data_IF_301890988888
#
_entry.id   IF_301890988888
#
_cell.length_a   1.000
_cell.length_b   1.000
_cell.length_c   1.000
_cell.angle_alpha   90.00
_cell.angle_beta   90.00
_cell.angle_gamma   90.00
#
_symmetry.space_group_name_H-M   'P 1'
#
loop_
_entity.id
_entity.type
_entity.pdbx_description
1 polymer ?
#
# COMPACT_ATOMS: atom_id res chain seq x y z
N UNK A 1 -5.70 3.53 -10.97
CA UNK A 1 -4.74 2.58 -10.84
C UNK A 1 -5.10 1.17 -10.21
N UNK A 2 -5.47 0.92 -9.28
CA UNK A 2 -5.66 -0.60 -8.87
C UNK A 2 -7.06 -1.06 -9.41
N UNK A 3 -8.16 -0.08 -10.12
CA UNK A 3 -9.45 -1.18 -10.48
C UNK A 3 -9.13 -1.46 -12.15
N UNK A 4 -8.14 -0.58 -13.09
CA UNK A 4 -7.00 -1.66 -14.19
C UNK A 4 -5.93 -1.87 -14.15
N UNK A 5 -5.68 -2.05 -13.45
CA UNK A 5 -4.12 -2.76 -13.30
C UNK A 5 -4.19 -4.45 -12.07
N UNK A 6 -5.61 -4.22 -11.60
CA UNK A 6 -5.94 -5.73 -10.58
C UNK A 6 -6.92 -6.39 -10.91
N UNK A 7 -7.88 -5.75 -12.23
CA UNK A 7 -8.82 -6.43 -12.31
C UNK A 7 -8.97 -8.22 -12.96
N UNK A 8 -9.93 -8.87 -11.85
CA UNK A 8 -9.51 -9.89 -12.31
C UNK A 8 -7.93 -10.94 -11.53
N UNK A 9 -7.62 -9.92 -11.15
CA UNK A 9 -6.17 -10.32 -11.26
C UNK A 9 -6.25 -11.42 -9.24
N UNK A 10 -6.80 -11.00 -8.61
CA UNK A 10 -7.20 -11.71 -7.28
C UNK A 10 -8.41 -12.59 -7.36
N UNK A 11 -7.89 -13.64 -6.62
CA UNK A 11 -9.76 -14.55 -6.31
C UNK A 11 -10.29 -13.72 -5.37
N UNK A 12 -9.59 -12.61 -4.40
CA UNK A 12 -10.00 -12.00 -3.23
C UNK A 12 -9.76 -10.81 -2.81
N UNK A 13 -10.38 -9.91 -2.85
CA UNK A 13 -10.29 -8.75 -2.29
C UNK A 13 -10.50 -8.05 -0.92
N UNK A 14 -9.98 -8.31 0.20
CA UNK A 14 -10.29 -7.76 1.56
C UNK A 14 -10.22 -6.49 1.92
N UNK A 15 -10.63 -5.29 1.96
CA UNK A 15 -10.75 -4.05 2.49
C UNK A 15 -10.75 -3.88 4.16
N UNK A 16 -9.60 -3.68 5.02
CA UNK A 16 -9.44 -3.58 6.31
C UNK A 16 -9.38 -1.93 6.85
N UNK A 17 -10.61 -1.42 7.04
CA UNK A 17 -10.58 0.11 7.16
C UNK A 17 -11.58 0.66 8.42
N UNK A 18 -11.00 0.96 9.37
CA UNK A 18 -11.68 1.50 10.75
C UNK A 18 -13.31 2.73 10.06
N UNK A 19 -13.03 3.38 8.73
CA UNK A 19 -13.73 4.38 8.15
C UNK A 19 -14.92 4.07 6.97
N UNK A 20 -14.55 2.33 7.14
CA UNK A 20 -14.94 2.00 5.52
C UNK A 20 -16.62 1.93 5.76
N UNK A 21 -17.28 2.34 6.64
CA UNK A 21 -18.71 2.47 6.75
C UNK A 21 -19.22 3.69 6.20
N UNK A 22 -18.60 4.71 6.05
CA UNK A 22 -18.83 6.22 5.70
C UNK A 22 -17.59 6.57 4.54
N UNK A 23 -16.90 5.81 4.10
CA UNK A 23 -16.03 5.62 3.04
C UNK A 23 -16.59 4.85 1.76
N UNK A 24 -17.46 5.60 0.99
CA UNK A 24 -17.56 5.25 -0.17
C UNK A 24 -16.74 4.85 -1.46
N UNK A 25 -15.73 5.13 -0.98
CA UNK A 25 -14.56 4.79 -2.52
C UNK A 25 -14.31 3.48 -2.64
N UNK A 26 -14.98 2.15 -2.20
CA UNK A 26 -15.04 1.05 -2.30
C UNK A 26 -16.27 0.68 -2.72
N UNK A 27 -17.17 1.68 -3.18
CA UNK A 27 -18.82 0.57 -3.42
C UNK A 27 -18.48 0.05 -4.74
N UNK A 28 -17.72 1.10 -5.65
CA UNK A 28 -17.33 0.31 -7.34
C UNK A 28 -16.68 -0.46 -6.86
N UNK A 29 -15.83 -1.06 -6.07
CA UNK A 29 -14.58 -2.10 -6.45
C UNK A 29 -15.72 -3.67 -6.72
N UNK A 30 -17.02 -3.68 -5.86
CA UNK A 30 -17.31 -4.82 -6.31
C UNK A 30 -17.60 -5.15 -7.82
N UNK A 31 -16.98 -4.28 -8.43
CA UNK A 31 -17.01 -4.92 -10.04
C UNK A 31 -15.29 -5.40 -10.46
N UNK A 32 -14.41 -5.65 -9.57
CA UNK A 32 -12.85 -5.98 -9.50
C UNK A 32 -12.78 -7.15 -9.49
N UNK A 33 -13.91 -8.14 -8.91
CA UNK A 33 -13.84 -9.58 -8.92
C UNK A 33 -15.19 -9.90 -8.91
N UNK A 34 -15.32 -11.55 -9.59
CA UNK A 34 -16.52 -12.06 -9.65
C UNK A 34 -17.26 -12.32 -8.31
N UNK A 35 -16.10 -12.50 -7.05
CA UNK A 35 -16.76 -13.06 -5.65
C UNK A 35 -17.02 -11.33 -4.82
N UNK A 36 -16.84 -10.32 -5.69
CA UNK A 36 -17.21 -9.21 -4.61
C UNK A 36 -15.71 -8.74 -3.84
N UNK A 37 -16.06 -7.73 -2.76
CA UNK A 37 -14.91 -7.37 -1.91
C UNK A 37 -15.60 -7.79 -0.68
N UNK A 38 -14.64 -8.02 0.06
CA UNK A 38 -14.71 -7.86 1.61
C UNK A 38 -14.64 -6.73 2.34
N UNK A 39 -15.56 -6.30 3.07
CA UNK A 39 -15.43 -4.71 3.82
C UNK A 39 -15.36 -5.05 4.97
N UNK A 40 -14.33 -5.05 6.00
CA UNK A 40 -14.34 -5.36 7.36
C UNK A 40 -13.89 -3.62 8.20
N UNK A 41 -14.85 -3.42 8.62
CA UNK A 41 -14.99 -2.21 9.62
C UNK A 41 -14.08 -2.98 11.30
N UNK A 42 -13.28 -2.34 11.46
CA UNK A 42 -12.62 -2.63 12.57
C UNK A 42 -12.02 -1.07 13.58
N UNK A 43 -11.78 -1.21 14.52
CA UNK A 43 -11.19 -0.43 15.28
C UNK A 43 -9.30 -0.36 15.25
N UNK A 44 -8.69 0.72 15.51
CA UNK A 44 -7.34 0.89 15.03
C UNK A 44 -6.65 -0.39 15.60
N UNK A 45 -6.86 -0.18 17.22
CA UNK A 45 -6.52 -1.48 18.08
C UNK A 45 -6.69 -2.93 17.48
N UNK A 46 -7.92 -3.18 16.37
CA UNK A 46 -8.08 -4.39 16.68
C UNK A 46 -7.17 -4.66 15.14
N UNK A 47 -6.72 -4.01 14.35
CA UNK A 47 -6.37 -3.97 12.69
C UNK A 47 -5.59 -5.58 12.91
N UNK A 48 -4.16 -5.19 14.22
CA UNK A 48 -3.71 -6.81 13.76
C UNK A 48 -4.20 -7.78 14.22
N UNK A 49 -5.16 -7.95 14.69
CA UNK A 49 -5.94 -8.88 15.17
C UNK A 49 -6.98 -9.42 13.87
N UNK A 50 -7.11 -8.30 13.07
CA UNK A 50 -8.24 -8.72 11.71
C UNK A 50 -7.26 -9.10 10.60
N UNK A 51 -5.80 -8.73 10.79
CA UNK A 51 -5.28 -9.07 9.92
C UNK A 51 -4.88 -10.29 9.81
N UNK A 52 -4.35 -10.75 11.22
CA UNK A 52 -4.02 -11.89 11.51
C UNK A 52 -5.39 -13.21 11.21
N UNK A 53 -6.05 -13.12 11.72
CA UNK A 53 -7.39 -13.92 11.23
C UNK A 53 -7.42 -14.18 9.75
N UNK A 54 -7.22 -12.84 9.32
CA UNK A 54 -8.01 -12.75 7.53
C UNK A 54 -6.45 -13.52 6.72
N UNK A 55 -5.26 -13.38 7.56
CA UNK A 55 -4.24 -13.82 6.66
C UNK A 55 -4.44 -15.56 6.50
N UNK A 56 -5.08 -16.72 7.83
CA UNK A 56 -5.00 -17.58 8.10
C UNK A 56 -6.09 -17.99 6.85
N UNK A 57 -7.60 -17.32 7.09
CA UNK A 57 -8.57 -17.52 6.11
C UNK A 57 -8.07 -18.04 4.31
N UNK A 58 -7.86 -16.81 4.28
CA UNK A 58 -7.23 -16.48 2.96
C UNK A 58 -6.14 -16.96 2.49
N UNK A 59 -5.18 -18.17 3.43
CA UNK A 59 -4.19 -18.65 2.69
C UNK A 59 -4.39 -19.62 2.01
N UNK A 60 -3.77 -19.10 1.08
CA UNK A 60 -3.48 -20.33 -0.57
C UNK A 60 -4.38 -19.91 -1.40
N UNK A 61 -5.47 -18.89 -1.73
CA UNK A 61 -6.22 -17.86 -2.61
C UNK A 61 -5.56 -16.85 -2.86
N UNK A 62 -5.22 -16.62 -4.12
CA UNK A 62 -4.84 -15.47 -4.14
C UNK A 62 -5.58 -14.16 -3.97
N UNK A 63 -5.06 -13.58 -3.19
CA UNK A 63 -5.41 -12.37 -2.28
C UNK A 63 -5.31 -11.13 -1.85
N UNK A 64 -5.80 -10.07 -2.55
CA UNK A 64 -5.37 -8.74 -1.77
C UNK A 64 -6.33 -8.39 -0.87
N UNK A 65 -5.09 -8.32 0.32
CA UNK A 65 -5.11 -7.54 1.47
C UNK A 65 -5.41 -5.64 1.36
N UNK A 66 -6.32 -5.10 1.25
CA UNK A 66 -5.84 -3.51 1.51
C UNK A 66 -5.97 -3.06 3.00
N UNK A 67 -5.15 -2.25 3.41
CA UNK A 67 -5.31 -1.59 4.59
C UNK A 67 -5.30 -0.03 4.70
N UNK A 68 -6.72 0.21 4.95
CA UNK A 68 -6.63 1.99 4.34
C UNK A 68 -6.87 2.60 6.06
N UNK A 69 -6.54 4.21 6.06
CA UNK A 69 -7.41 5.01 7.03
C UNK A 69 -6.37 4.18 8.36
N UNK A 70 -5.47 3.79 8.61
CA UNK A 70 -5.12 3.45 9.65
C UNK A 70 -3.72 3.90 10.71
N UNK A 71 -3.81 5.33 10.25
CA UNK A 71 -2.65 5.98 10.65
C UNK A 71 -2.49 5.68 12.07
N UNK A 72 -2.84 5.47 13.02
CA UNK A 72 -2.40 5.22 14.75
C UNK A 72 -2.40 4.05 15.04
N UNK A 73 -2.44 3.02 14.09
CA UNK A 73 -2.42 1.51 14.69
C UNK A 73 -1.09 1.04 14.60
N UNK A 74 -1.10 0.05 15.70
CA UNK A 74 0.15 0.00 15.92
C UNK A 74 0.43 -1.11 14.90
N UNK A 75 -0.16 -2.03 13.96
CA UNK A 75 -0.04 -2.65 12.66
C UNK A 75 1.07 -1.81 11.96
N UNK A 76 0.96 -0.50 11.91
CA UNK A 76 1.67 0.03 10.61
C UNK A 76 2.98 0.61 11.47
N UNK A 77 2.79 1.22 12.72
CA UNK A 77 4.28 1.47 13.38
C UNK A 77 4.67 0.60 14.40
N UNK A 78 4.71 -0.65 14.24
CA UNK A 78 5.38 -0.99 15.42
C UNK A 78 6.28 -2.24 14.53
N UNK A 79 7.49 -2.58 14.95
CA UNK A 79 8.90 -3.38 14.65
C UNK A 79 8.23 -4.65 13.77
N UNK A 80 7.14 -5.24 15.11
CA UNK A 80 6.84 -6.86 14.86
C UNK A 80 5.13 -6.22 14.79
N UNK A 81 4.65 -6.52 13.80
CA UNK A 81 3.48 -6.58 13.75
C UNK A 81 3.05 -7.68 12.82
N UNK A 82 1.24 -7.94 12.85
CA UNK A 82 1.09 -9.28 12.20
C UNK A 82 0.68 -8.48 10.73
N UNK A 83 0.84 -7.25 10.39
CA UNK A 83 1.75 -6.87 9.16
C UNK A 83 2.97 -6.97 8.04
N UNK A 84 3.89 -6.96 9.29
CA UNK A 84 4.91 -7.73 8.88
C UNK A 84 5.03 -9.24 8.44
N UNK A 85 4.59 -9.85 9.63
CA UNK A 85 4.04 -11.38 8.79
C UNK A 85 3.60 -11.92 7.25
N UNK A 86 2.72 -11.21 6.86
CA UNK A 86 2.29 -11.03 5.57
C UNK A 86 3.93 -10.44 4.66
N UNK A 87 3.88 -9.12 5.16
CA UNK A 87 5.17 -8.23 4.05
C UNK A 87 6.31 -9.54 3.98
N UNK A 88 6.71 -10.04 4.79
CA UNK A 88 7.66 -11.44 4.97
C UNK A 88 7.49 -12.50 4.40
N UNK A 89 6.00 -12.95 4.49
CA UNK A 89 5.93 -14.70 4.25
C UNK A 89 4.68 -14.65 3.22
N UNK A 90 3.67 -13.96 2.53
CA UNK A 90 3.02 -13.40 2.01
C UNK A 90 2.91 -14.16 0.78
N UNK A 91 4.30 -14.24 0.31
CA UNK A 91 4.69 -14.79 -1.44
C UNK A 91 4.59 -16.12 -0.65
N UNK A 92 4.35 -16.89 0.38
CA UNK A 92 4.17 -18.44 0.46
C UNK A 92 2.76 -18.51 0.96
N UNK A 93 2.28 -17.62 1.08
CA UNK A 93 0.82 -17.77 1.52
C UNK A 93 -0.25 -17.28 0.04
N UNK A 94 0.06 -16.84 -0.83
CA UNK A 94 -0.51 -16.16 -2.08
C UNK A 94 -1.58 -15.15 -1.59
N UNK A 95 -0.70 -14.31 -0.69
CA UNK A 95 -1.46 -13.08 0.06
C UNK A 95 -0.57 -11.76 -1.22
N UNK A 96 -1.09 -10.75 -1.05
CA UNK A 96 -0.77 -9.54 -1.52
C UNK A 96 -1.30 -8.10 -0.52
N UNK A 97 -0.49 -7.65 -0.20
CA UNK A 97 -1.09 -6.44 0.67
C UNK A 97 -0.31 -5.01 0.31
N UNK A 98 -1.67 -4.24 0.34
CA UNK A 98 -1.68 -2.28 0.00
C UNK A 98 -2.15 -1.51 1.74
N UNK A 99 -1.47 -1.41 2.02
CA UNK A 99 -1.37 -0.17 2.87
C UNK A 99 -1.20 1.19 2.46
N UNK A 100 -2.55 1.61 2.45
CA UNK A 100 -2.81 3.01 2.37
C UNK A 100 -2.56 4.10 3.19
N UNK A 101 -1.55 5.02 3.23
CA UNK A 101 -1.27 6.43 4.03
C UNK A 101 -0.74 7.29 3.98
N UNK A 102 -1.28 8.32 4.57
CA UNK A 102 -0.76 9.91 4.33
C UNK A 102 0.62 10.21 4.61
N UNK A 103 0.99 9.51 5.86
CA UNK A 103 2.43 9.54 6.17
C UNK A 103 3.45 8.12 5.67
N UNK A 104 4.00 8.61 5.21
CA UNK A 104 5.49 7.72 4.69
C UNK A 104 6.16 6.73 5.64
N UNK A 105 7.25 8.15 6.33
CA UNK A 105 7.19 8.18 7.90
C UNK A 105 6.75 7.67 8.92
N UNK A 106 5.70 7.47 9.35
CA UNK A 106 4.95 6.68 10.23
C UNK A 106 4.74 5.03 9.96
N UNK A 107 5.30 4.62 8.38
CA UNK A 107 5.18 3.18 8.78
C UNK A 107 6.64 2.98 9.11
N UNK A 108 6.78 1.47 9.93
CA UNK A 108 7.84 0.84 10.41
C UNK A 108 9.03 0.69 9.15
N UNK A 109 9.97 1.07 9.33
CA UNK A 109 11.56 1.02 8.27
C UNK A 109 11.43 -0.68 8.12
N UNK A 110 11.24 -1.88 8.94
CA UNK A 110 11.04 -3.20 8.10
C UNK A 110 10.08 -3.41 7.12
N UNK A 111 9.10 -2.82 7.27
CA UNK A 111 7.92 -3.39 6.34
C UNK A 111 8.70 -2.27 5.34
N UNK A 112 8.53 -0.84 5.22
CA UNK A 112 8.73 -0.02 4.11
C UNK A 112 10.34 -1.23 2.92
N UNK A 113 11.23 -1.63 3.69
CA UNK A 113 12.13 -2.18 3.65
C UNK A 113 11.88 -3.42 2.33
N UNK A 114 10.16 -4.05 2.84
CA UNK A 114 10.40 -5.07 2.31
C UNK A 114 8.64 -4.78 1.08
N UNK A 115 8.35 -3.46 0.67
CA UNK A 115 7.78 -2.53 -0.07
C UNK A 115 8.27 -3.12 -1.65
N UNK A 116 7.32 -3.99 -2.84
CA UNK A 116 8.09 -4.50 -3.70
C UNK A 116 8.04 -3.16 -4.54
N UNK A 117 6.90 -2.35 -4.81
CA UNK A 117 6.15 -0.97 -5.51
C UNK A 117 5.54 0.20 -4.47
N UNK A 118 6.56 0.70 -3.95
CA UNK A 118 5.90 2.59 -3.41
C UNK A 118 5.41 3.27 -4.42
N UNK A 119 3.92 3.39 -4.41
CA UNK A 119 3.38 4.40 -5.06
C UNK A 119 2.79 5.57 -4.18
N UNK A 120 3.11 6.70 -4.85
CA UNK A 120 3.66 8.26 -4.42
C UNK A 120 2.72 9.27 -4.96
N UNK A 121 1.82 9.96 -4.14
CA UNK A 121 1.57 11.63 -4.48
C UNK A 121 2.44 12.56 -4.39
N UNK A 122 2.94 13.48 -5.02
CA UNK A 122 2.78 15.26 -4.25
C UNK A 122 2.83 15.08 -2.43
N UNK A 123 3.50 14.98 -1.89
CA UNK A 123 4.05 15.15 -0.38
C UNK A 123 4.97 16.56 -0.23
N UNK A 124 4.43 17.27 0.86
CA UNK A 124 5.15 18.47 1.22
C UNK A 124 5.89 18.01 2.28
N UNK A 125 5.52 16.81 2.80
CA UNK A 125 6.28 16.74 4.01
C UNK A 125 8.30 16.62 3.57
N UNK A 126 9.06 17.35 4.14
CA UNK A 126 10.13 16.68 4.36
C UNK A 126 10.31 15.71 4.82
N UNK A 127 10.22 15.00 5.80
CA UNK A 127 10.40 13.73 6.47
C UNK A 127 9.96 12.69 5.63
N UNK A 128 8.71 12.78 5.08
CA UNK A 128 8.49 11.96 3.88
C UNK A 128 9.18 11.86 2.37
N UNK A 129 9.57 12.87 2.44
CA UNK A 129 10.19 13.29 0.72
C UNK A 129 11.71 12.57 1.11
N UNK A 130 12.49 12.72 2.31
CA UNK A 130 13.47 12.25 2.84
C UNK A 130 13.69 10.83 3.18
N UNK A 131 12.40 10.12 3.71
CA UNK A 131 12.24 8.84 3.24
C UNK A 131 12.22 8.05 2.08
N UNK A 132 11.24 8.71 1.12
CA UNK A 132 11.31 8.34 0.07
C UNK A 132 12.68 8.30 -0.72
N UNK A 133 13.36 9.28 -0.88
CA UNK A 133 15.02 9.48 -1.07
C UNK A 133 16.23 8.31 -0.58
N UNK A 134 15.66 8.59 0.48
CA UNK A 134 16.63 7.39 1.38
C UNK A 134 16.33 6.15 0.98
N UNK A 135 15.19 5.64 1.47
CA UNK A 135 15.00 4.05 1.37
C UNK A 135 14.50 3.37 -0.34
N UNK A 136 14.13 4.12 -1.48
CA UNK A 136 13.76 3.87 -2.87
C UNK A 136 14.42 4.62 -3.74
N UNK A 137 15.17 5.70 -3.72
CA UNK A 137 15.54 6.54 -4.93
C UNK A 137 16.79 6.67 -5.00
N UNK A 138 17.64 5.79 -3.94
CA UNK A 138 19.21 5.75 -3.71
C UNK A 138 19.88 5.46 -5.10
N UNK A 139 20.97 6.18 -5.60
CA UNK A 139 21.48 6.73 -6.89
C UNK A 139 20.67 7.18 -7.93
N UNK A 140 19.71 8.02 -7.68
CA UNK A 140 18.80 8.67 -8.36
C UNK A 140 19.46 10.15 -8.55
N UNK A 141 19.76 10.89 -9.07
CA UNK A 141 20.35 12.06 -9.44
C UNK A 141 19.58 13.18 -8.50
N UNK A 142 20.06 14.04 -8.25
CA UNK A 142 19.89 15.10 -7.21
C UNK A 142 18.28 15.46 -7.89
N UNK A 143 18.87 16.27 -9.28
CA UNK A 143 18.61 17.51 -10.43
C UNK A 143 17.18 16.63 -10.49
N UNK A 144 17.05 15.04 -10.83
CA UNK A 144 16.15 14.44 -11.15
C UNK A 144 14.88 14.47 -10.46
N UNK A 145 15.31 13.95 -9.09
CA UNK A 145 14.71 13.79 -8.10
C UNK A 145 13.71 15.14 -8.08
N UNK A 146 14.23 16.34 -7.83
CA UNK A 146 13.80 17.36 -8.07
C UNK A 146 12.68 17.98 -9.15
N UNK A 147 13.14 17.41 -10.16
CA UNK A 147 12.17 18.03 -11.61
C UNK A 147 10.81 16.69 -11.17
N UNK A 148 10.97 15.56 -10.94
CA UNK A 148 10.51 14.46 -10.89
C UNK A 148 9.03 15.35 -9.29
N UNK A 149 9.74 15.73 -8.11
CA UNK A 149 8.82 16.41 -7.13
C UNK A 149 7.97 17.68 -7.49
N UNK A 150 8.27 18.59 -9.12
CA UNK A 150 8.41 19.42 -9.13
C UNK A 150 6.72 19.31 -10.29
N UNK A 151 7.04 17.91 -10.69
CA UNK A 151 5.96 17.41 -12.06
C UNK A 151 4.84 16.78 -11.08
N UNK A 152 4.94 16.59 -9.56
CA UNK A 152 3.55 15.45 -8.69
C UNK A 152 3.74 16.92 -8.53
N UNK A 153 4.28 18.37 -8.32
CA UNK A 153 3.62 19.42 -7.14
C UNK A 153 2.49 19.92 -8.52
N UNK A 154 2.91 19.82 -9.49
CA UNK A 154 1.74 20.74 -10.88
C UNK A 154 1.18 20.32 -10.97
N UNK A 155 1.33 18.57 -11.08
CA UNK A 155 0.05 18.05 -11.77
C UNK A 155 -0.72 17.17 -10.86
N UNK A 156 -2.07 17.67 -10.39
CA UNK A 156 -2.82 17.07 -10.01
C UNK A 156 -3.09 15.85 -10.01
N UNK A 157 -3.42 14.69 -8.94
CA UNK A 157 -3.04 13.13 -9.25
C UNK A 157 -2.50 12.46 -9.86
N UNK A 158 -1.13 13.30 -9.91
CA UNK A 158 0.01 12.32 -10.90
C UNK A 158 0.38 11.38 -9.07
N UNK A 159 1.16 10.63 -9.86
CA UNK A 159 1.62 9.67 -9.15
C UNK A 159 3.37 9.41 -9.55
N UNK A 160 3.86 8.73 -8.62
CA UNK A 160 5.35 8.37 -8.85
C UNK A 160 5.11 7.08 -8.39
N UNK A 161 5.47 6.15 -9.39
CA UNK A 161 5.38 4.69 -8.93
C UNK A 161 6.74 4.38 -9.52
N UNK A 162 7.23 3.85 -8.46
CA UNK A 162 8.39 3.21 -8.30
C UNK A 162 8.84 1.66 -8.34
N UNK A 163 8.86 0.80 -8.98
CA UNK A 163 9.10 -0.48 -8.81
C UNK A 163 10.41 -1.23 -8.87
N UNK A 164 10.72 -1.81 -7.90
CA UNK A 164 11.17 -2.55 -7.30
C UNK A 164 11.93 -4.09 -7.37
N UNK A 165 12.04 -4.25 -8.23
CA UNK A 165 12.59 -5.46 -8.86
C UNK A 165 13.82 -5.33 -9.10
N UNK A 166 14.86 -7.15 -8.94
CA UNK A 166 16.01 -6.90 -9.06
C UNK A 166 17.07 -6.25 -10.23
N UNK A 167 16.30 -5.37 -11.12
CA UNK A 167 16.80 -4.41 -11.90
C UNK A 167 15.73 -3.24 -11.75
N UNK A 168 16.17 -2.28 -11.25
CA UNK A 168 15.44 -1.06 -10.93
C UNK A 168 14.69 -0.16 -12.45
N UNK A 169 13.83 0.08 -11.92
CA UNK A 169 12.93 0.49 -13.18
C UNK A 169 12.23 1.66 -12.69
N UNK A 170 11.83 2.76 -12.74
CA UNK A 170 10.90 3.62 -13.09
C UNK A 170 9.97 4.24 -13.62
N UNK A 171 8.33 3.98 -13.36
CA UNK A 171 7.78 4.35 -14.74
C UNK A 171 6.81 5.39 -14.11
N UNK A 172 6.63 6.44 -14.51
CA UNK A 172 5.25 7.64 -14.08
C UNK A 172 4.04 7.25 -15.21
N UNK A 173 2.98 6.80 -14.43
CA UNK A 173 1.83 6.27 -14.26
C UNK A 173 0.80 7.96 -14.61
N UNK A 174 -0.11 7.80 -15.56
CA UNK A 174 -1.09 8.90 -15.74
C UNK A 174 -2.21 7.98 -15.41
N UNK A 175 -3.40 8.32 -14.76
CA UNK A 175 -4.67 7.79 -14.49
C UNK A 175 -5.33 7.43 -15.56
#
# INVERSE_FOLDING_TARGET
MIETAYNKVFDSIVVVCPTIEWNTTYNNWSQLNDHGVIKIPCSQEMINHVLSVTSVIFKGTNTLIVVDDCPSSQAVKQRVSELVRPAFSARHYNLSVIVLTQQLSSVSKPFRENISRPVTFYNPSKKDIKVITDDYLNGVPHDLISDITRVLRREKYTTLDILLIDSYGFTLSKP
#
